data_IF_797553304572
#
_entry.id   IF_797553304572
#
_cell.length_a   1.000
_cell.length_b   1.000
_cell.length_c   1.000
_cell.angle_alpha   90.00
_cell.angle_beta   90.00
_cell.angle_gamma   90.00
#
_symmetry.space_group_name_H-M   'P 1'
#
loop_
_entity.id
_entity.type
_entity.pdbx_description
1 polymer ?
#
# COMPACT_ATOMS: atom_id res chain seq x y z
N UNK A 1 11.71 -57.42 -51.19
CA UNK A 1 12.65 -56.21 -51.02
C UNK A 1 11.59 -54.65 -51.09
N UNK A 2 11.66 -54.14 -49.63
CA UNK A 2 11.17 -53.22 -49.54
C UNK A 2 11.67 -52.96 -48.47
N UNK A 3 12.52 -51.26 -48.18
CA UNK A 3 13.45 -50.80 -47.09
C UNK A 3 12.72 -49.99 -46.67
N UNK A 4 12.63 -49.96 -45.23
CA UNK A 4 12.15 -49.04 -44.07
C UNK A 4 12.86 -47.79 -43.85
N UNK A 5 12.16 -46.09 -44.27
CA UNK A 5 12.75 -45.16 -44.08
C UNK A 5 12.26 -44.66 -42.74
N UNK A 6 13.36 -44.64 -41.96
CA UNK A 6 12.97 -44.37 -40.44
C UNK A 6 13.02 -43.08 -40.80
N UNK A 7 12.63 -42.09 -39.63
CA UNK A 7 11.83 -40.92 -39.22
C UNK A 7 13.03 -40.25 -38.92
N UNK A 8 13.28 -38.89 -39.71
CA UNK A 8 14.46 -37.92 -39.35
C UNK A 8 13.22 -36.67 -38.84
N UNK A 9 13.87 -36.35 -37.75
CA UNK A 9 13.07 -35.26 -36.79
C UNK A 9 13.42 -33.38 -36.93
N UNK A 10 13.30 -33.03 -37.83
CA UNK A 10 13.62 -31.78 -37.51
C UNK A 10 12.82 -30.72 -36.30
N UNK A 11 14.08 -30.41 -35.20
CA UNK A 11 14.02 -29.33 -34.61
C UNK A 11 14.22 -27.46 -34.69
N UNK A 12 13.24 -26.95 -34.60
CA UNK A 12 13.38 -25.51 -34.23
C UNK A 12 12.15 -24.56 -33.97
N UNK A 13 11.98 -23.59 -32.77
CA UNK A 13 11.83 -22.46 -32.74
C UNK A 13 10.44 -21.93 -32.56
N UNK A 14 10.05 -21.74 -30.82
CA UNK A 14 9.06 -21.27 -30.64
C UNK A 14 8.65 -19.34 -31.10
N UNK A 15 7.74 -19.21 -31.90
CA UNK A 15 7.38 -17.61 -31.62
C UNK A 15 6.08 -17.43 -31.20
N UNK A 16 5.62 -17.49 -29.74
CA UNK A 16 4.29 -17.55 -29.26
C UNK A 16 3.69 -16.05 -29.28
N UNK A 17 3.09 -14.88 -30.09
CA UNK A 17 2.93 -13.50 -30.42
C UNK A 17 2.51 -13.37 -29.02
N UNK A 18 3.79 -12.35 -28.49
CA UNK A 18 3.54 -11.65 -27.26
C UNK A 18 2.27 -10.63 -27.47
N UNK A 19 1.57 -10.45 -26.77
CA UNK A 19 0.20 -9.76 -27.73
C UNK A 19 0.59 -8.64 -26.31
N UNK A 20 1.32 -7.56 -26.81
CA UNK A 20 1.84 -6.47 -25.45
C UNK A 20 0.44 -5.81 -25.71
N UNK A 21 -0.43 -6.06 -25.02
CA UNK A 21 -1.27 -4.96 -23.78
C UNK A 21 -0.46 -3.62 -23.46
N UNK A 22 -0.10 -2.76 -24.16
CA UNK A 22 0.32 -1.53 -23.93
C UNK A 22 -0.77 -0.61 -22.95
N UNK A 23 -0.69 -0.80 -21.64
CA UNK A 23 -1.68 -0.36 -21.11
C UNK A 23 -1.74 1.28 -21.14
N UNK A 24 -2.68 1.79 -21.80
CA UNK A 24 -2.90 3.43 -22.16
C UNK A 24 -2.68 4.13 -20.62
N UNK A 25 -1.83 4.66 -20.86
CA UNK A 25 -1.76 5.43 -19.55
C UNK A 25 -2.87 6.39 -19.54
N UNK A 26 -3.46 6.35 -18.29
CA UNK A 26 -4.43 7.18 -18.16
C UNK A 26 -4.16 8.69 -18.00
N UNK A 27 -5.38 9.59 -18.47
CA UNK A 27 -4.88 11.46 -18.38
C UNK A 27 -4.41 12.27 -17.02
N UNK A 28 -4.02 13.34 -16.68
CA UNK A 28 -3.35 13.92 -15.64
C UNK A 28 -4.35 13.75 -14.42
N UNK A 29 -5.38 13.10 -14.26
CA UNK A 29 -6.31 12.83 -12.83
C UNK A 29 -5.25 13.00 -12.09
N UNK A 30 -5.49 13.98 -10.96
CA UNK A 30 -4.69 14.09 -9.30
C UNK A 30 -4.04 12.08 -9.10
N UNK A 31 -3.29 12.24 -9.31
CA UNK A 31 -2.37 10.83 -8.62
C UNK A 31 -2.55 10.91 -7.28
N UNK A 32 -3.39 9.63 -6.89
CA UNK A 32 -3.27 9.07 -5.08
C UNK A 32 -2.57 8.00 -4.67
N UNK A 33 -1.71 8.66 -3.69
CA UNK A 33 -0.72 7.85 -2.94
C UNK A 33 -1.03 7.73 -1.30
N UNK A 34 -2.44 8.00 -1.34
CA UNK A 34 -2.88 7.54 0.19
C UNK A 34 -3.80 7.20 0.23
N UNK A 35 -4.32 6.05 0.35
CA UNK A 35 -5.65 5.28 0.62
C UNK A 35 -6.25 4.99 2.12
N UNK A 36 -6.91 5.95 2.50
CA UNK A 36 -7.82 5.49 3.68
C UNK A 36 -8.50 4.54 4.19
N UNK A 37 -8.47 4.03 5.31
CA UNK A 37 -10.27 3.03 5.78
C UNK A 37 -10.16 3.76 7.12
N UNK A 38 -11.63 3.67 7.71
CA UNK A 38 -11.74 3.75 9.18
C UNK A 38 -13.49 3.93 9.13
N UNK A 39 -13.87 3.81 10.41
CA UNK A 39 -15.40 4.23 10.38
C UNK A 39 -16.31 3.42 9.48
N UNK A 40 -16.21 2.39 9.01
CA UNK A 40 -17.15 1.14 8.53
C UNK A 40 -16.43 1.49 6.78
N UNK A 41 -15.88 2.27 6.06
CA UNK A 41 -15.27 2.88 4.53
C UNK A 41 -13.70 3.05 4.75
N UNK A 42 -13.63 2.30 3.40
CA UNK A 42 -12.09 2.39 2.85
C UNK A 42 -12.10 3.08 1.16
N UNK A 43 -11.60 3.56 0.94
CA UNK A 43 -11.41 4.19 -0.35
C UNK A 43 -10.06 2.77 -1.36
N UNK A 44 -10.19 1.66 -0.92
CA UNK A 44 -9.21 0.60 -1.23
C UNK A 44 -10.35 -0.57 -1.24
N UNK A 45 -9.82 -1.78 -1.66
CA UNK A 45 -10.40 -3.36 -1.22
C UNK A 45 -9.26 -4.25 -1.13
N UNK A 46 -10.07 -5.55 -1.09
CA UNK A 46 -9.00 -6.60 -1.35
C UNK A 46 -8.48 -7.32 -2.24
N UNK A 47 -9.13 -6.10 -3.20
CA UNK A 47 -8.30 -6.53 -4.83
C UNK A 47 -6.77 -5.80 -5.35
N UNK A 48 -7.29 -4.99 -4.67
CA UNK A 48 -6.11 -3.67 -4.71
C UNK A 48 -4.15 -4.01 -4.57
N UNK A 49 -4.28 -5.50 -4.21
CA UNK A 49 -2.80 -6.15 -3.44
C UNK A 49 -1.62 -5.08 -4.51
N UNK A 50 -2.02 -5.13 -5.39
CA UNK A 50 -0.68 -4.63 -6.71
C UNK A 50 -0.77 -3.19 -6.05
N UNK A 51 -1.42 -2.42 -5.64
CA UNK A 51 -1.38 -1.06 -5.08
C UNK A 51 -1.28 -0.77 -3.79
N UNK A 52 -1.90 -1.45 -2.85
CA UNK A 52 -1.63 -1.37 -1.50
C UNK A 52 -0.96 -1.99 -0.49
N UNK A 53 -0.19 -3.26 -1.17
CA UNK A 53 0.28 -3.92 -0.78
C UNK A 53 -0.99 -5.46 -0.11
N UNK A 54 -0.32 -6.55 0.37
CA UNK A 54 -1.21 -7.76 0.85
C UNK A 54 -2.23 -7.28 2.22
N UNK A 55 -1.07 -6.52 3.04
CA UNK A 55 -2.06 -5.63 4.14
C UNK A 55 -3.01 -4.90 4.16
N UNK A 56 -2.76 -3.39 3.73
CA UNK A 56 -3.52 -2.42 2.86
C UNK A 56 -4.55 -3.24 2.34
N UNK A 57 -4.31 -4.15 1.76
CA UNK A 57 -5.79 -4.52 0.76
C UNK A 57 -6.43 -5.42 1.94
N UNK A 58 -5.88 -6.08 2.63
CA UNK A 58 -6.48 -6.69 3.71
C UNK A 58 -7.38 -6.20 4.56
N UNK A 59 -6.76 -4.81 4.99
CA UNK A 59 -7.39 -3.50 6.08
C UNK A 59 -8.80 -2.83 5.28
N UNK A 60 -8.31 -2.45 4.23
CA UNK A 60 -9.33 -1.98 3.07
C UNK A 60 -10.61 -3.11 3.41
N UNK A 61 -10.43 -4.26 2.82
CA UNK A 61 -11.56 -5.06 2.34
C UNK A 61 -12.39 -5.43 4.16
N UNK A 62 -11.35 -5.64 5.44
CA UNK A 62 -12.04 -5.87 6.60
C UNK A 62 -12.80 -4.82 7.05
N UNK A 63 -12.46 -3.38 6.78
CA UNK A 63 -13.39 -2.30 6.86
C UNK A 63 -14.58 -2.35 6.06
N UNK A 64 -14.41 -2.49 4.71
CA UNK A 64 -15.72 -2.99 4.06
C UNK A 64 -16.56 -3.90 4.33
N UNK A 65 -16.20 -4.96 4.72
CA UNK A 65 -17.14 -5.90 5.23
C UNK A 65 -17.72 -5.54 6.91
N UNK A 66 -17.29 -4.61 7.57
CA UNK A 66 -17.71 -4.40 8.88
C UNK A 66 -17.12 -4.39 9.80
N UNK A 67 -15.91 -4.98 9.62
CA UNK A 67 -15.14 -5.60 11.02
C UNK A 67 -14.63 -4.45 11.38
N UNK A 68 -14.57 -4.31 12.84
CA UNK A 68 -13.93 -3.46 13.81
C UNK A 68 -12.47 -3.26 13.62
N UNK A 69 -12.50 -2.68 12.22
CA UNK A 69 -10.77 -2.29 12.24
C UNK A 69 -10.84 -0.56 12.69
N UNK A 70 -9.33 -0.78 13.29
CA UNK A 70 -8.95 0.88 13.63
C UNK A 70 -8.52 1.91 12.73
N UNK A 71 -8.99 3.04 12.28
CA UNK A 71 -8.74 3.91 11.04
C UNK A 71 -7.23 3.81 10.88
N UNK A 72 -7.15 4.10 9.36
CA UNK A 72 -5.61 4.18 9.01
C UNK A 72 -5.37 4.64 7.79
N UNK A 73 -4.30 4.77 7.31
CA UNK A 73 -3.82 5.10 5.74
C UNK A 73 -2.62 4.30 5.11
N UNK A 74 -2.92 3.93 3.84
CA UNK A 74 -1.85 2.89 3.27
C UNK A 74 -1.35 3.85 2.43
N UNK A 75 -0.08 4.11 2.27
CA UNK A 75 0.89 4.75 1.25
C UNK A 75 0.73 3.56 0.11
N UNK A 76 0.39 4.11 -0.87
CA UNK A 76 0.71 3.13 -2.40
C UNK A 76 2.27 2.46 -2.47
N UNK A 77 2.09 0.71 -3.19
CA UNK A 77 3.79 0.52 -3.21
C UNK A 77 4.29 1.51 -4.88
N UNK A 78 3.88 2.57 -5.16
CA UNK A 78 4.03 3.70 -6.38
C UNK A 78 5.01 4.35 -5.87
N UNK A 79 4.81 4.36 -4.24
CA UNK A 79 5.76 5.75 -3.76
C UNK A 79 6.98 5.60 -3.41
N UNK A 80 7.15 3.58 -3.02
CA UNK A 80 8.58 3.31 -3.13
C UNK A 80 8.96 3.20 -4.37
N UNK A 81 8.28 2.66 -5.61
CA UNK A 81 8.97 2.73 -7.09
C UNK A 81 9.78 4.24 -6.95
N UNK A 82 8.37 5.13 -7.24
CA UNK A 82 8.72 6.89 -7.28
C UNK A 82 10.36 7.03 -6.38
N UNK A 83 10.49 6.68 -5.32
CA UNK A 83 11.51 6.91 -4.17
C UNK A 83 12.89 6.39 -4.50
N UNK A 84 13.19 4.49 -5.05
CA UNK A 84 14.06 4.35 -5.90
C UNK A 84 13.91 5.46 -7.11
N UNK A 85 13.30 5.59 -7.60
CA UNK A 85 13.40 6.15 -9.34
C UNK A 85 13.85 7.66 -9.28
N UNK A 86 13.98 7.74 -8.19
CA UNK A 86 13.92 9.40 -7.98
C UNK A 86 14.79 9.98 -7.05
N UNK A 87 15.55 9.26 -6.76
CA UNK A 87 17.42 9.67 -5.72
C UNK A 87 16.91 9.64 -4.44
N UNK A 88 16.24 8.98 -3.80
CA UNK A 88 15.53 8.46 -3.14
C UNK A 88 14.56 9.71 -2.04
N UNK A 89 13.46 10.84 -2.81
CA UNK A 89 13.32 11.65 -2.69
C UNK A 89 11.59 11.32 -3.05
N UNK A 90 10.79 11.80 -2.08
CA UNK A 90 9.08 11.58 -2.54
C UNK A 90 8.32 12.36 -3.82
N UNK A 91 7.46 12.05 -4.09
CA UNK A 91 6.35 12.95 -4.88
C UNK A 91 6.11 14.23 -3.98
N UNK A 92 5.84 15.46 -4.54
CA UNK A 92 5.57 16.56 -3.83
C UNK A 92 4.14 16.98 -2.95
N UNK A 93 3.72 16.02 -3.70
CA UNK A 93 1.95 15.59 -3.44
C UNK A 93 1.70 15.11 -1.72
N UNK A 94 2.56 13.84 -1.65
CA UNK A 94 2.80 12.90 -0.43
C UNK A 94 2.56 13.63 0.25
N UNK A 95 3.00 14.35 1.32
CA UNK A 95 2.99 14.82 2.30
C UNK A 95 1.47 15.48 2.32
N UNK A 96 1.12 16.82 1.84
CA UNK A 96 -0.27 16.88 1.73
C UNK A 96 -1.22 16.01 2.28
N UNK A 97 -0.98 14.75 0.99
CA UNK A 97 -2.08 13.76 1.54
C UNK A 97 -1.49 12.82 2.59
N UNK A 98 -0.65 12.71 2.98
CA UNK A 98 -0.27 12.07 4.23
C UNK A 98 -1.04 12.93 5.66
N UNK A 99 -0.61 13.87 5.42
CA UNK A 99 -1.42 14.89 6.59
C UNK A 99 -3.03 15.04 6.58
N UNK A 100 -3.71 14.78 5.03
CA UNK A 100 -4.88 14.45 4.96
C UNK A 100 -5.70 13.13 5.60
N UNK A 101 -4.60 12.22 5.31
CA UNK A 101 -5.04 10.71 6.03
C UNK A 101 -5.09 10.52 7.66
N UNK A 102 -4.06 11.72 7.94
CA UNK A 102 -3.34 11.57 9.58
C UNK A 102 -4.76 12.56 9.95
N UNK A 103 -5.57 13.49 9.34
CA UNK A 103 -6.81 14.24 10.07
C UNK A 103 -7.95 13.20 9.77
N UNK A 104 -8.09 12.25 9.28
CA UNK A 104 -8.67 11.40 8.86
C UNK A 104 -9.16 10.70 9.83
N UNK A 105 -7.86 10.18 10.58
CA UNK A 105 -8.41 9.41 11.69
C UNK A 105 -8.21 9.98 12.65
N UNK A 106 -7.98 11.46 12.63
CA UNK A 106 -8.11 12.60 14.37
C UNK A 106 -9.78 12.71 13.94
N UNK A 107 -10.07 12.92 13.77
CA UNK A 107 -12.04 12.86 13.09
C UNK A 107 -12.72 11.99 13.56
N UNK A 108 -12.43 10.64 12.97
CA UNK A 108 -12.66 9.45 13.32
C UNK A 108 -12.44 9.08 14.78
N UNK A 109 -11.64 9.11 15.28
CA UNK A 109 -11.00 8.73 17.04
C UNK A 109 -10.81 10.22 18.07
N UNK A 110 -11.73 10.91 17.59
CA UNK A 110 -11.79 12.48 18.13
C UNK A 110 -10.75 12.39 19.33
N UNK A 111 -9.41 12.53 18.65
CA UNK A 111 -7.73 12.48 19.29
C UNK A 111 -6.59 13.04 18.21
N UNK A 112 -6.03 14.28 18.58
CA UNK A 112 -5.14 14.89 17.74
C UNK A 112 -3.44 13.90 17.83
N UNK A 113 -2.83 13.92 16.73
CA UNK A 113 -1.97 13.82 16.81
C UNK A 113 -0.38 14.41 16.94
N UNK A 114 0.21 13.98 18.43
CA UNK A 114 0.91 15.09 18.95
C UNK A 114 0.28 16.15 20.15
N UNK A 115 -1.05 15.43 20.74
CA UNK A 115 -1.83 16.33 21.72
C UNK A 115 -1.09 16.03 22.95
N UNK A 116 -1.09 16.93 23.41
CA UNK A 116 -0.41 17.83 25.34
C UNK A 116 -1.40 17.73 25.87
N UNK A 117 -2.56 18.05 25.51
CA UNK A 117 -3.23 18.45 26.62
C UNK A 117 -5.07 17.49 26.67
N UNK A 118 -5.06 16.20 26.16
CA UNK A 118 -6.15 15.58 25.67
C UNK A 118 -5.47 14.13 25.55
N UNK A 119 -5.69 13.33 25.07
CA UNK A 119 -5.24 11.79 24.65
C UNK A 119 -4.69 11.60 23.39
N UNK A 120 -3.62 11.32 23.21
CA UNK A 120 -2.69 11.88 21.84
C UNK A 120 -3.21 10.71 20.71
N UNK A 121 -3.08 11.05 19.49
CA UNK A 121 -3.43 10.14 18.19
C UNK A 121 -1.95 9.17 18.57
N UNK A 122 -1.44 7.91 18.72
CA UNK A 122 -0.61 6.69 18.77
C UNK A 122 -0.73 6.56 17.37
N UNK A 123 0.29 6.22 16.46
CA UNK A 123 -0.01 5.42 15.65
C UNK A 123 0.88 4.29 14.71
N UNK A 124 0.62 3.08 14.56
CA UNK A 124 1.86 1.96 14.20
C UNK A 124 1.83 1.93 12.67
N UNK A 125 3.32 2.21 12.61
CA UNK A 125 3.64 1.72 11.19
C UNK A 125 4.19 0.64 10.78
N UNK A 126 3.18 0.07 10.08
CA UNK A 126 4.09 -1.29 10.04
C UNK A 126 4.33 -1.48 8.17
N UNK A 127 5.57 -2.20 7.53
CA UNK A 127 5.48 -2.63 6.15
C UNK A 127 4.36 -3.49 5.87
N UNK A 128 4.14 -3.31 4.26
CA UNK A 128 3.24 -4.35 3.47
C UNK A 128 3.67 -3.92 2.36
N UNK A 129 4.21 -5.52 1.71
CA UNK A 129 4.44 -5.31 0.47
C UNK A 129 3.15 -6.16 -0.81
N UNK A 130 3.09 -6.46 -1.77
CA UNK A 130 2.68 -7.11 -2.63
C UNK A 130 2.67 -8.69 -2.15
N UNK A 131 3.67 -9.38 -2.02
CA UNK A 131 3.90 -10.43 -1.52
C UNK A 131 4.46 -10.36 -0.12
N UNK A 132 4.15 -11.55 0.52
CA UNK A 132 4.41 -11.98 2.10
C UNK A 132 6.26 -11.81 1.68
N UNK A 133 6.84 -10.94 2.48
CA UNK A 133 8.12 -11.30 2.60
C UNK A 133 8.22 -11.09 4.23
N UNK A 134 8.73 -12.57 4.41
CA UNK A 134 9.40 -12.60 6.02
C UNK A 134 10.93 -11.35 6.03
N UNK A 135 11.18 -10.49 7.32
CA UNK A 135 12.07 -10.06 7.26
C UNK A 135 12.24 -8.47 7.10
N UNK A 136 10.82 -8.33 6.62
CA UNK A 136 10.91 -7.15 6.10
C UNK A 136 10.59 -5.98 7.27
N UNK A 137 11.23 -4.31 7.27
CA UNK A 137 11.11 -3.68 8.43
C UNK A 137 10.12 -4.45 9.71
N UNK A 138 10.76 -3.77 10.79
CA UNK A 138 10.19 -3.88 11.90
C UNK A 138 8.55 -2.98 11.85
N UNK A 139 7.75 -3.33 12.88
CA UNK A 139 6.92 -2.64 13.56
C UNK A 139 6.80 -1.67 14.10
N UNK A 140 6.22 -0.85 14.03
CA UNK A 140 6.46 0.96 14.89
C UNK A 140 5.48 0.17 15.72
N UNK A 141 5.35 0.80 16.62
CA UNK A 141 3.93 0.85 17.35
C UNK A 141 4.56 2.31 18.63
N UNK A 142 3.48 3.10 19.09
CA UNK A 142 3.01 4.19 19.62
C UNK A 142 4.02 5.10 18.81
N UNK A 143 4.18 5.36 17.78
CA UNK A 143 4.83 6.83 16.95
C UNK A 143 3.85 7.95 17.28
N UNK A 144 4.44 9.16 17.75
CA UNK A 144 3.57 9.92 18.11
C UNK A 144 3.97 10.12 19.71
N UNK A 145 4.47 9.39 20.31
CA UNK A 145 5.04 9.78 21.70
C UNK A 145 6.55 10.64 21.74
N UNK A 146 6.62 11.32 22.70
CA UNK A 146 7.31 12.67 23.27
C UNK A 146 7.06 13.03 24.73
N UNK A 147 8.56 13.84 24.98
CA UNK A 147 8.78 14.09 26.72
C UNK A 147 7.20 14.98 27.06
N UNK A 148 6.58 15.67 26.16
CA UNK A 148 5.42 16.11 26.84
C UNK A 148 3.43 15.17 26.57
N UNK A 149 3.67 14.99 25.05
CA UNK A 149 2.84 13.42 24.78
C UNK A 149 2.77 12.74 25.64
N UNK A 150 3.65 12.09 26.40
CA UNK A 150 3.69 10.55 27.11
C UNK A 150 2.96 11.15 28.17
N UNK A 151 3.27 12.68 29.00
CA UNK A 151 2.38 12.91 30.40
C UNK A 151 1.37 13.19 29.93
N UNK A 152 0.26 12.98 29.04
CA UNK A 152 -0.97 13.16 28.67
C UNK A 152 -1.64 11.72 28.55
N UNK A 153 -1.13 10.53 28.92
CA UNK A 153 -1.62 9.48 28.81
C UNK A 153 -1.54 8.70 30.26
N UNK A 154 -0.91 9.36 31.12
CA UNK A 154 -1.04 8.88 32.19
C UNK A 154 -2.03 9.35 33.06
#
# INVERSE_FOLDING_TARGET
MATKKKAAKPTANRAAKSRTTTRKSAAPGKTSYVYTWGAGKADGDGTMKALLGGKGANLAEMTRIGLPVPPGFTITTEVCTYYYANRRTYPASLQAQMEAGVRNMEKIMRCKFGDTKGLPLLVAVRSGARDSMPGMMDTILNLGLNDETVLSLA
#
